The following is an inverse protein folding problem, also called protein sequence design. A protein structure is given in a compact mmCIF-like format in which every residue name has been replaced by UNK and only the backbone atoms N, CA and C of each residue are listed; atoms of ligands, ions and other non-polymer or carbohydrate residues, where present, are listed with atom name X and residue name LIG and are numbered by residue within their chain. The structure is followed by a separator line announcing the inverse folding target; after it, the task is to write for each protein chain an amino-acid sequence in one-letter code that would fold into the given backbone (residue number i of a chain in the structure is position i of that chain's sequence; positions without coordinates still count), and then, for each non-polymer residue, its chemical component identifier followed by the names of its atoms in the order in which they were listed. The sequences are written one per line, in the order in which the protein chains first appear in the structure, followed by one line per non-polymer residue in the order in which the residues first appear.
data_IF_507439435743
#
_entry.id   IF_507439435743
#
_cell.length_a   1.000
_cell.length_b   1.000
_cell.length_c   1.000
_cell.angle_alpha   90.00
_cell.angle_beta   90.00
_cell.angle_gamma   90.00
#
_symmetry.space_group_name_H-M   'P 1'
#
loop_
_entity.id
_entity.type
_entity.pdbx_description
1 polymer ?
#
# COMPACT_ATOMS: atom_id res chain seq x y z
N UNK A 1 9.62 35.40 -106.32
CA UNK A 1 8.60 36.41 -106.08
C UNK A 1 9.59 37.31 -104.71
N UNK A 2 9.12 38.64 -105.32
CA UNK A 2 10.50 39.76 -104.02
C UNK A 2 9.91 39.80 -103.07
N UNK A 3 11.15 39.91 -102.08
CA UNK A 3 10.70 40.50 -100.71
C UNK A 3 9.62 41.69 -100.79
N UNK A 4 8.97 41.46 -100.44
CA UNK A 4 7.87 42.77 -100.36
C UNK A 4 8.35 43.46 -98.52
N UNK A 5 8.33 44.41 -98.75
CA UNK A 5 8.46 45.30 -97.40
C UNK A 5 7.38 45.00 -96.10
N UNK A 6 6.16 45.05 -96.78
CA UNK A 6 5.25 43.78 -95.84
C UNK A 6 5.62 42.62 -94.95
N UNK A 7 6.58 41.95 -95.58
CA UNK A 7 7.19 41.00 -94.91
C UNK A 7 7.91 40.86 -93.98
N UNK A 8 9.07 41.66 -93.93
CA UNK A 8 9.62 42.41 -92.71
C UNK A 8 8.69 43.00 -91.83
N UNK A 9 8.34 44.02 -92.29
CA UNK A 9 7.58 44.18 -91.37
C UNK A 9 6.61 43.21 -90.54
N UNK A 10 6.09 42.28 -91.20
CA UNK A 10 5.37 41.43 -90.92
C UNK A 10 5.94 40.79 -89.42
N UNK A 11 7.36 40.03 -89.68
CA UNK A 11 8.04 39.27 -89.16
C UNK A 11 8.69 40.27 -88.19
N UNK A 12 8.79 41.46 -88.35
CA UNK A 12 9.33 42.35 -86.76
C UNK A 12 8.25 42.50 -86.03
N UNK A 13 6.75 42.64 -86.13
CA UNK A 13 6.06 42.86 -85.37
C UNK A 13 5.55 41.42 -84.50
N UNK A 14 5.52 39.88 -85.50
CA UNK A 14 5.58 38.39 -84.95
C UNK A 14 6.74 38.53 -83.91
N UNK A 15 8.23 38.87 -83.87
CA UNK A 15 8.87 38.95 -83.18
C UNK A 15 8.58 39.55 -82.17
N UNK A 16 8.44 40.62 -82.34
CA UNK A 16 8.04 41.67 -80.67
C UNK A 16 6.78 40.74 -80.17
N UNK A 17 6.09 40.16 -80.46
CA UNK A 17 4.91 39.78 -80.25
C UNK A 17 5.46 38.62 -79.73
N UNK A 18 6.17 37.95 -79.87
CA UNK A 18 6.53 36.54 -79.30
C UNK A 18 7.96 36.99 -78.12
N UNK A 19 8.40 37.93 -78.07
CA UNK A 19 9.43 38.56 -77.13
C UNK A 19 8.51 38.87 -76.05
N UNK A 20 7.54 39.26 -76.00
CA UNK A 20 6.64 40.25 -75.55
C UNK A 20 5.83 39.11 -74.29
N UNK A 21 5.56 37.45 -75.24
CA UNK A 21 4.84 36.54 -74.65
C UNK A 21 5.86 35.65 -74.19
N UNK A 22 7.00 35.20 -74.24
CA UNK A 22 8.00 34.70 -73.59
C UNK A 22 8.54 35.82 -72.53
N UNK A 23 8.78 37.00 -72.41
CA UNK A 23 8.85 37.80 -71.33
C UNK A 23 8.00 37.83 -70.54
N UNK A 24 6.62 37.90 -70.51
CA UNK A 24 5.58 38.60 -69.23
C UNK A 24 4.71 37.40 -68.87
N UNK A 25 4.03 36.58 -70.58
CA UNK A 25 2.78 35.68 -70.03
C UNK A 25 3.52 34.15 -69.81
N UNK A 26 4.63 34.23 -70.35
CA UNK A 26 5.19 32.34 -70.14
C UNK A 26 5.93 32.38 -68.49
N UNK A 27 6.04 33.81 -67.97
CA UNK A 27 6.70 33.44 -65.95
C UNK A 27 5.46 33.46 -65.76
N UNK A 28 3.87 34.02 -65.82
CA UNK A 28 3.11 34.54 -65.30
C UNK A 28 2.63 33.16 -64.89
N UNK A 29 2.25 32.52 -66.07
CA UNK A 29 1.69 31.19 -66.22
C UNK A 29 2.47 30.30 -65.45
N UNK A 30 4.03 30.06 -65.63
CA UNK A 30 4.93 28.93 -64.99
C UNK A 30 4.73 29.26 -63.51
N UNK A 31 4.77 30.32 -62.92
CA UNK A 31 4.75 30.43 -61.68
C UNK A 31 3.49 30.11 -60.59
N UNK A 32 2.33 30.73 -61.78
CA UNK A 32 1.34 30.23 -60.81
C UNK A 32 0.88 28.18 -60.89
N UNK A 33 1.53 27.88 -61.95
CA UNK A 33 1.43 26.15 -62.10
C UNK A 33 2.73 25.63 -60.98
N UNK A 34 3.95 26.54 -60.82
CA UNK A 34 5.15 25.98 -60.10
C UNK A 34 4.62 26.26 -58.32
N UNK A 35 4.24 27.29 -58.28
CA UNK A 35 3.25 27.59 -56.82
C UNK A 35 1.96 26.73 -56.35
N UNK A 36 1.38 26.09 -57.16
CA UNK A 36 0.44 24.94 -57.23
C UNK A 36 1.07 23.80 -56.00
N UNK A 37 2.04 23.24 -57.25
CA UNK A 37 2.74 21.88 -57.71
C UNK A 37 3.67 22.40 -55.82
N UNK A 38 4.49 23.10 -55.51
CA UNK A 38 4.72 23.83 -53.96
C UNK A 38 3.83 23.40 -53.05
N UNK A 39 2.31 23.83 -53.05
CA UNK A 39 1.80 24.04 -52.27
C UNK A 39 1.20 22.51 -52.21
N UNK A 40 0.72 21.78 -53.29
CA UNK A 40 0.08 20.04 -53.02
C UNK A 40 1.24 19.47 -52.39
N UNK A 41 2.95 19.45 -52.74
CA UNK A 41 4.31 18.91 -52.07
C UNK A 41 4.72 19.34 -51.10
N UNK A 42 4.47 20.69 -50.50
CA UNK A 42 4.01 21.00 -49.02
C UNK A 42 3.04 20.13 -48.56
N UNK A 43 1.92 20.36 -48.48
CA UNK A 43 0.80 19.14 -47.92
C UNK A 43 0.86 18.20 -47.91
N UNK A 44 1.52 17.35 -49.30
CA UNK A 44 1.57 16.20 -49.01
C UNK A 44 2.31 15.68 -47.96
N UNK A 45 3.56 16.76 -48.07
CA UNK A 45 4.77 16.14 -46.91
C UNK A 45 4.30 16.06 -45.63
N UNK A 46 3.73 17.30 -45.39
CA UNK A 46 3.25 18.00 -44.17
C UNK A 46 1.76 16.62 -43.72
N UNK A 47 1.54 16.43 -44.61
CA UNK A 47 0.56 14.95 -44.57
C UNK A 47 0.67 13.50 -43.65
N UNK A 48 1.97 13.60 -44.67
CA UNK A 48 3.43 12.15 -44.33
C UNK A 48 3.50 12.44 -42.86
N UNK A 49 4.48 13.52 -42.61
CA UNK A 49 4.75 13.90 -41.56
C UNK A 49 3.55 13.62 -40.11
N UNK A 50 2.82 14.31 -40.32
CA UNK A 50 1.43 14.46 -39.69
C UNK A 50 1.29 13.18 -39.47
N UNK A 51 1.68 11.79 -40.21
CA UNK A 51 0.78 10.76 -39.80
C UNK A 51 1.67 10.09 -38.97
N UNK A 52 2.89 10.04 -39.46
CA UNK A 52 4.14 9.86 -38.89
C UNK A 52 3.74 9.94 -37.31
N UNK A 53 3.74 11.23 -37.31
CA UNK A 53 4.19 11.95 -35.81
C UNK A 53 2.80 11.12 -35.10
N UNK A 54 1.84 11.11 -35.27
CA UNK A 54 0.70 10.46 -35.41
C UNK A 54 1.04 9.53 -34.38
N UNK A 55 1.57 8.15 -35.44
CA UNK A 55 2.09 6.80 -34.96
C UNK A 55 2.72 6.84 -34.35
N UNK A 56 3.64 7.47 -33.89
CA UNK A 56 4.97 7.59 -32.86
C UNK A 56 4.79 8.10 -31.81
N UNK A 57 3.22 9.27 -31.92
CA UNK A 57 2.93 9.67 -30.38
C UNK A 57 1.79 9.09 -29.74
N UNK A 58 1.33 7.62 -30.70
CA UNK A 58 0.06 6.44 -30.36
C UNK A 58 1.22 5.29 -29.70
N UNK A 59 1.96 4.77 -30.50
CA UNK A 59 3.08 4.02 -29.97
C UNK A 59 3.42 4.33 -28.43
N UNK A 60 3.70 5.97 -28.23
CA UNK A 60 4.38 6.32 -26.80
C UNK A 60 3.11 6.18 -26.05
N UNK A 61 1.90 6.77 -25.92
CA UNK A 61 1.04 6.57 -25.43
C UNK A 61 0.42 4.91 -24.92
N UNK A 62 0.24 4.52 -25.48
CA UNK A 62 0.95 2.52 -25.42
C UNK A 62 1.56 1.80 -24.31
N UNK A 63 2.59 2.31 -24.64
CA UNK A 63 4.16 2.38 -24.15
C UNK A 63 3.86 2.53 -22.62
N UNK A 64 3.40 4.05 -22.50
CA UNK A 64 3.48 4.56 -21.45
C UNK A 64 2.51 3.98 -20.44
N UNK A 65 0.90 4.03 -21.38
CA UNK A 65 -0.29 2.81 -20.23
C UNK A 65 0.23 1.41 -20.01
N UNK A 66 1.38 0.46 -20.97
CA UNK A 66 1.59 -0.66 -20.44
C UNK A 66 2.52 -0.18 -19.10
N UNK A 67 3.84 0.69 -19.23
CA UNK A 67 4.04 0.69 -18.24
C UNK A 67 3.78 1.26 -16.86
N UNK A 68 2.42 1.88 -17.13
CA UNK A 68 1.64 2.70 -15.78
C UNK A 68 1.29 1.40 -15.26
N UNK A 69 0.91 0.31 -16.45
CA UNK A 69 0.03 -0.56 -15.89
C UNK A 69 1.06 -1.69 -14.65
N UNK A 70 2.15 -1.73 -15.07
CA UNK A 70 3.16 -2.88 -14.47
C UNK A 70 3.68 -2.15 -13.30
N UNK A 71 4.13 -0.73 -13.78
CA UNK A 71 4.20 -0.42 -12.22
C UNK A 71 2.80 -0.70 -11.30
N UNK A 72 1.78 -0.13 -11.51
CA UNK A 72 0.55 -0.36 -10.34
C UNK A 72 0.38 -2.13 -10.07
N UNK A 73 0.26 -2.72 -10.55
CA UNK A 73 0.87 -4.24 -10.92
C UNK A 73 1.60 -4.74 -9.53
N UNK A 74 2.96 -4.44 -10.13
CA UNK A 74 4.28 -4.06 -8.80
C UNK A 74 4.24 -3.59 -7.42
N UNK A 75 3.47 -2.37 -7.41
CA UNK A 75 2.80 -1.64 -6.24
C UNK A 75 1.97 -2.09 -5.62
N UNK A 76 1.27 -2.94 -6.07
CA UNK A 76 0.01 -3.72 -5.06
C UNK A 76 0.66 -5.10 -4.73
N UNK A 77 1.36 -5.58 -5.70
CA UNK A 77 1.97 -6.90 -5.12
C UNK A 77 3.03 -6.48 -4.09
N UNK A 78 4.30 -5.79 -3.88
CA UNK A 78 4.42 -5.64 -3.12
C UNK A 78 3.63 -4.51 -1.48
N UNK A 79 3.00 -4.18 -1.43
CA UNK A 79 1.32 -3.66 -0.72
C UNK A 79 1.01 -4.77 -0.34
N UNK A 80 0.32 -5.85 -1.01
CA UNK A 80 0.12 -7.29 -0.43
C UNK A 80 1.51 -7.83 0.51
N UNK A 81 2.55 -8.09 -0.49
CA UNK A 81 3.62 -8.90 0.81
C UNK A 81 3.81 -7.80 2.10
N UNK A 82 3.82 -6.81 2.23
CA UNK A 82 4.01 -5.51 3.18
C UNK A 82 2.91 -6.22 4.18
N UNK A 83 1.52 -5.95 3.96
CA UNK A 83 0.35 -6.54 4.58
C UNK A 83 0.73 -7.80 4.92
N UNK A 84 1.04 -9.07 4.79
CA UNK A 84 1.34 -9.94 4.71
C UNK A 84 2.62 -10.46 6.43
N UNK A 85 3.09 -9.16 5.91
CA UNK A 85 4.32 -9.00 6.84
C UNK A 85 4.40 -8.81 7.94
N UNK A 86 3.30 -7.60 8.01
CA UNK A 86 2.86 -7.25 9.01
C UNK A 86 1.39 -7.96 10.03
N UNK A 87 1.27 -8.92 9.60
CA UNK A 87 0.05 -9.60 10.05
C UNK A 87 1.04 -10.54 10.70
N UNK A 88 2.00 -11.23 10.05
CA UNK A 88 2.58 -12.29 10.36
C UNK A 88 3.20 -11.32 11.84
N UNK A 89 3.85 -10.60 11.94
CA UNK A 89 4.45 -9.27 12.83
C UNK A 89 3.32 -9.56 13.88
N UNK A 90 2.51 -9.41 13.77
CA UNK A 90 1.15 -8.65 14.75
C UNK A 90 1.11 -10.32 15.40
N UNK A 91 0.86 -11.00 14.68
CA UNK A 91 0.64 -12.39 15.48
C UNK A 91 1.59 -12.83 16.53
N UNK A 92 2.99 -12.97 15.89
CA UNK A 92 4.07 -13.30 16.59
C UNK A 92 4.28 -12.39 17.70
N UNK A 93 3.81 -10.87 17.59
CA UNK A 93 3.55 -10.03 18.90
C UNK A 93 2.59 -10.32 19.84
N UNK A 94 1.47 -10.57 19.44
CA UNK A 94 0.04 -11.22 20.21
C UNK A 94 0.71 -12.15 20.74
N UNK A 95 1.15 -13.85 20.12
CA UNK A 95 1.33 -14.63 20.59
C UNK A 95 2.62 -14.48 21.69
N UNK A 96 2.95 -13.94 21.79
CA UNK A 96 4.06 -13.83 22.75
C UNK A 96 4.13 -12.96 23.80
N UNK A 97 3.05 -11.69 23.63
CA UNK A 97 2.48 -11.10 24.86
C UNK A 97 1.14 -11.70 25.35
N UNK A 98 0.36 -12.73 24.78
CA UNK A 98 -0.41 -13.64 25.19
C UNK A 98 0.02 -14.74 26.04
N UNK A 99 1.41 -15.20 25.52
CA UNK A 99 2.31 -16.11 26.52
C UNK A 99 3.14 -15.46 28.16
N UNK A 100 3.70 -14.06 27.66
CA UNK A 100 3.58 -13.29 28.98
C UNK A 100 2.70 -12.88 29.72
N UNK A 101 1.43 -12.50 29.31
CA UNK A 101 0.27 -12.51 30.33
C UNK A 101 -0.23 -14.02 31.18
N UNK A 102 -0.48 -14.94 30.27
CA UNK A 102 -0.13 -16.41 30.95
C UNK A 102 0.19 -16.68 31.89
N UNK A 103 1.91 -16.65 31.73
CA UNK A 103 3.19 -16.46 33.12
C UNK A 103 2.80 -15.92 33.78
N UNK A 104 2.37 -14.18 33.70
CA UNK A 104 1.83 -13.71 34.91
C UNK A 104 0.68 -14.00 36.17
N UNK A 105 -0.33 -14.44 35.23
CA UNK A 105 -1.81 -15.55 35.78
C UNK A 105 -1.51 -16.51 36.28
N UNK A 106 -0.14 -17.71 35.59
CA UNK A 106 -0.09 -18.34 36.47
C UNK A 106 0.70 -18.10 38.15
N UNK A 107 1.76 -17.29 37.65
CA UNK A 107 2.77 -16.60 38.50
C UNK A 107 1.18 -16.61 39.97
N UNK A 108 0.31 -15.38 39.55
CA UNK A 108 -0.24 -14.86 40.47
C UNK A 108 -1.26 -16.11 41.69
N UNK A 109 -2.08 -17.18 40.49
CA UNK A 109 -2.36 -17.98 40.79
C UNK A 109 -1.56 -18.90 42.02
N UNK A 110 -0.16 -18.88 41.70
CA UNK A 110 0.63 -19.41 42.60
C UNK A 110 1.14 -18.72 44.06
N UNK A 111 0.94 -17.99 43.63
CA UNK A 111 0.95 -16.67 45.03
C UNK A 111 -0.08 -16.69 45.91
N UNK A 112 -1.68 -16.58 45.40
CA UNK A 112 -2.70 -16.45 45.88
C UNK A 112 -3.23 -17.79 46.29
N UNK A 113 -2.70 -18.90 45.62
CA UNK A 113 -2.95 -20.33 46.41
C UNK A 113 -1.75 -20.38 48.22
N UNK A 114 -0.93 -20.00 47.73
CA UNK A 114 0.24 -19.67 49.25
C UNK A 114 -0.29 -18.83 49.88
N UNK A 115 -0.54 -17.53 49.74
CA UNK A 115 -2.13 -17.45 50.56
C UNK A 115 -3.11 -17.79 51.19
N UNK A 116 -3.58 -18.24 50.30
CA UNK A 116 -4.94 -19.25 50.52
C UNK A 116 -4.56 -20.38 51.90
N UNK A 117 -3.47 -21.45 51.40
CA UNK A 117 -2.99 -22.22 52.55
C UNK A 117 -2.23 -21.89 53.72
N UNK A 118 -1.64 -20.59 53.49
CA UNK A 118 -1.42 -19.54 55.05
C UNK A 118 -2.60 -18.93 55.53
N UNK A 119 -3.59 -18.84 55.16
CA UNK A 119 -5.07 -18.34 56.02
C UNK A 119 -5.45 -19.37 56.22
N UNK A 120 -5.71 -20.37 56.08
CA UNK A 120 -6.37 -22.21 55.90
C UNK A 120 -5.32 -22.53 57.21
N UNK A 121 -4.04 -22.60 57.05
CA UNK A 121 -3.41 -22.68 58.45
C UNK A 121 -3.62 -21.76 59.62
N UNK A 122 -4.20 -21.10 59.66
CA UNK A 122 -4.26 -19.49 60.55
C UNK A 122 -5.76 -20.60 60.98
N UNK A 123 -6.50 -20.47 60.35
CA UNK A 123 -8.03 -21.23 60.78
C UNK A 123 -7.84 -22.43 61.32
N UNK A 124 -7.43 -23.33 61.30
CA UNK A 124 -7.02 -24.79 61.64
C UNK A 124 -6.33 -24.84 62.91
N UNK A 125 -5.32 -23.92 62.71
CA UNK A 125 -5.08 -23.62 64.29
C UNK A 125 -5.37 -22.67 65.17
N UNK A 126 -6.61 -22.03 64.66
CA UNK A 126 -7.73 -21.39 65.66
C UNK A 126 -8.91 -22.15 65.93
N UNK A 127 -9.09 -23.26 64.80
CA UNK A 127 -9.80 -24.41 65.20
C UNK A 127 -9.49 -25.90 66.45
N UNK A 128 -8.27 -26.22 66.14
CA UNK A 128 -7.94 -26.83 66.69
C UNK A 128 -7.54 -26.43 68.56
N UNK A 129 -6.82 -25.06 68.45
CA UNK A 129 -6.85 -24.84 69.49
C UNK A 129 -8.37 -24.99 70.72
N UNK A 130 -9.52 -24.41 69.83
CA UNK A 130 -10.27 -24.50 70.39
C UNK A 130 -11.11 -25.69 70.76
N UNK A 131 -11.03 -26.65 69.42
CA UNK A 131 -11.30 -27.85 70.44
C UNK A 131 -10.26 -28.68 71.20
N UNK A 132 -9.40 -28.05 71.30
CA UNK A 132 -8.51 -28.48 72.55
C UNK A 132 -8.87 -28.04 73.80
N UNK A 133 -9.41 -26.96 73.87
CA UNK A 133 -9.97 -26.35 75.24
C UNK A 133 -11.10 -26.65 75.46
N UNK A 134 -12.16 -26.97 74.77
CA UNK A 134 -13.20 -27.70 74.64
C UNK A 134 -13.00 -29.17 75.39
N UNK A 135 -12.59 -30.36 74.32
CA UNK A 135 -11.47 -31.10 75.03
C UNK A 135 -11.12 -31.23 76.73
N UNK A 136 -10.45 -30.44 77.27
CA UNK A 136 -9.85 -29.83 78.03
C UNK A 136 -10.63 -29.72 79.13
N UNK A 137 -11.84 -28.40 79.00
CA UNK A 137 -13.05 -28.52 79.99
C UNK A 137 -13.82 -29.75 79.90
N UNK A 138 -13.91 -30.50 79.18
CA UNK A 138 -14.57 -31.64 79.43
C UNK A 138 -13.70 -33.02 80.14
N UNK A 139 -12.55 -33.23 80.09
CA UNK A 139 -11.34 -34.10 81.07
C UNK A 139 -11.45 -33.22 82.53
N UNK A 140 -11.59 -32.01 82.30
CA UNK A 140 -12.01 -31.30 83.64
C UNK A 140 -13.02 -31.19 84.05
N UNK A 141 -14.25 -32.19 83.81
CA UNK A 141 -15.33 -32.41 84.59
C UNK A 141 -14.91 -32.44 86.05
N UNK A 142 -15.96 -32.47 87.07
CA UNK A 142 -16.43 -31.47 88.64
C UNK A 142 -16.17 -32.39 88.95
N UNK A 143 -16.10 -34.12 88.67
CA UNK A 143 -15.92 -35.64 89.43
C UNK A 143 -14.12 -35.37 90.06
N UNK A 144 -13.78 -35.51 89.13
CA UNK A 144 -11.97 -35.64 89.44
C UNK A 144 -11.34 -34.34 90.42
N UNK A 145 -11.81 -32.85 89.80
CA UNK A 145 -11.83 -32.06 91.27
C UNK A 145 -11.71 -32.16 92.53
N UNK A 146 -13.21 -33.18 92.94
CA UNK A 146 -13.93 -33.31 93.96
C UNK A 146 -13.13 -34.75 94.84
N UNK A 147 -12.77 -35.64 93.97
CA UNK A 147 -12.01 -36.35 94.59
C UNK A 147 -10.43 -35.94 94.77
N UNK A 148 -10.12 -34.96 94.16
CA UNK A 148 -8.45 -34.61 94.58
C UNK A 148 -8.24 -33.34 95.40
N UNK A 149 -9.68 -32.65 95.47
CA UNK A 149 -10.09 -31.67 96.71
C UNK A 149 -10.18 -32.82 97.98
N UNK A 150 -10.75 -33.89 98.21
CA UNK A 150 -11.35 -34.26 99.04
C UNK A 150 -10.38 -35.21 99.81
N UNK A 151 -9.24 -35.16 98.61
CA UNK A 151 -7.41 -35.99 99.50
C UNK A 151 -6.57 -35.27 99.85
N UNK A 152 -6.93 -33.82 99.14
CA UNK A 152 -6.08 -32.73 99.85
C UNK A 152 -6.59 -32.30 101.50
N UNK A 153 -7.92 -32.13 101.33
CA UNK A 153 -8.31 -32.29 103.09
C UNK A 153 -8.55 -33.29 103.89
N UNK A 154 -7.76 -33.88 103.59
CA UNK A 154 -7.87 -35.41 104.13
C UNK A 154 -6.62 -35.70 104.83
N UNK A 155 -5.56 -34.71 104.43
CA UNK A 155 -4.18 -34.46 104.76
C UNK A 155 -3.95 -33.42 105.45
N UNK A 156 -4.56 -32.46 105.97
CA UNK A 156 -4.94 -31.47 107.17
C UNK A 156 -5.15 -31.90 108.71
#
# INVERSE_FOLDING_TARGET
MNINLTLIVQMLVFAVLVYGTMKWIWPLILGAMEERSRKIAAGLAAAEEGEKELSEARSKAETIVREARERASHIIEQAQHAARDLVEQAKGAASSEGARILAAAQQRIELDTTRAREALRREVAGIAVRAASKLLAREIDARTHADLLDKLTAQI
#
